data_IF_632041625383
#
_entry.id   IF_632041625383
#
_cell.length_a   1.000
_cell.length_b   1.000
_cell.length_c   1.000
_cell.angle_alpha   90.00
_cell.angle_beta   90.00
_cell.angle_gamma   90.00
#
_symmetry.space_group_name_H-M   'P 1'
#
loop_
_entity.id
_entity.type
_entity.pdbx_description
1 polymer ?
#
# COMPACT_ATOMS: atom_id res chain seq x y z
N UNK A 1 -4.83 -9.24 -20.30
CA UNK A 1 -5.69 -7.33 -19.78
C UNK A 1 -5.95 -7.32 -18.42
N UNK A 2 -5.08 -7.08 -16.98
CA UNK A 2 -5.64 -7.09 -15.86
C UNK A 2 -5.99 -5.58 -15.86
N UNK A 3 -6.90 -5.65 -14.72
CA UNK A 3 -7.37 -4.37 -14.70
C UNK A 3 -7.42 -3.65 -13.22
N UNK A 4 -6.92 -4.36 -12.54
CA UNK A 4 -6.92 -3.77 -11.29
C UNK A 4 -5.48 -3.19 -10.88
N UNK A 5 -5.88 -2.18 -10.73
CA UNK A 5 -4.37 -0.77 -10.25
C UNK A 5 -4.73 -0.49 -8.71
N UNK A 6 -3.90 -1.00 -7.82
CA UNK A 6 -3.40 -0.47 -6.77
C UNK A 6 -2.15 0.74 -6.51
N UNK A 7 -3.18 1.76 -5.73
CA UNK A 7 -2.13 2.74 -5.46
C UNK A 7 -2.37 3.37 -4.69
N UNK A 8 -1.50 3.87 -3.81
CA UNK A 8 -1.61 4.83 -2.81
C UNK A 8 -0.87 6.19 -2.95
N UNK A 9 -1.67 7.50 -3.32
CA UNK A 9 -1.56 8.48 -4.05
C UNK A 9 -1.90 9.99 -3.02
N UNK A 10 -1.75 10.16 -1.94
CA UNK A 10 -1.71 10.68 -1.62
C UNK A 10 -1.06 11.91 -1.53
N UNK A 11 0.04 11.84 -1.98
CA UNK A 11 1.36 12.52 -1.55
C UNK A 11 1.60 13.88 -2.77
N UNK A 12 0.81 13.37 -3.97
CA UNK A 12 0.21 14.89 -4.96
C UNK A 12 -0.35 15.91 -4.53
N UNK A 13 -1.60 15.52 -3.04
CA UNK A 13 -1.74 16.71 -2.74
C UNK A 13 -1.81 16.89 -1.12
N UNK A 14 -0.21 16.88 -0.89
CA UNK A 14 0.12 16.88 0.38
C UNK A 14 -0.41 16.14 1.57
N UNK A 15 -1.08 15.12 1.65
CA UNK A 15 -1.87 14.51 2.18
C UNK A 15 -1.08 13.04 2.61
N UNK A 16 -1.38 12.17 3.34
CA UNK A 16 -0.77 10.97 3.63
C UNK A 16 -1.87 9.89 3.99
N UNK A 17 -1.28 8.17 3.64
CA UNK A 17 -2.21 6.92 3.74
C UNK A 17 -3.30 7.38 4.91
N UNK A 18 -4.58 7.71 4.59
CA UNK A 18 -6.15 7.80 5.53
C UNK A 18 -6.98 6.44 5.72
N UNK A 19 -7.82 6.83 6.37
CA UNK A 19 -8.59 5.68 6.28
C UNK A 19 -9.11 4.50 6.05
N UNK A 20 -8.12 4.49 7.67
CA UNK A 20 -7.39 2.96 7.86
C UNK A 20 -5.81 2.99 7.00
N UNK A 21 -5.65 3.11 6.35
CA UNK A 21 -4.11 3.12 5.66
C UNK A 21 -3.09 3.19 6.21
N UNK A 22 -3.14 3.55 7.79
CA UNK A 22 -1.86 2.99 9.33
C UNK A 22 -1.79 1.54 9.66
N UNK A 23 -3.59 1.49 9.37
CA UNK A 23 -3.65 -0.28 9.96
C UNK A 23 -3.11 -1.36 8.54
N UNK A 24 -3.28 -0.90 7.81
CA UNK A 24 -3.22 -2.33 7.06
C UNK A 24 -1.83 -1.79 6.31
N UNK A 25 -1.46 -1.10 6.08
CA UNK A 25 -0.21 -0.77 5.78
C UNK A 25 1.09 -1.46 6.71
N UNK A 26 0.86 -0.91 7.73
CA UNK A 26 2.03 -1.16 8.89
C UNK A 26 1.85 -2.18 9.13
N UNK A 27 1.44 -3.59 8.35
CA UNK A 27 0.58 -4.98 9.10
C UNK A 27 1.26 -6.09 7.70
N UNK A 28 1.45 -5.01 6.55
CA UNK A 28 2.23 -6.01 5.57
C UNK A 28 3.10 -6.65 5.86
N UNK A 29 3.87 -7.61 5.34
CA UNK A 29 5.07 -8.17 5.16
C UNK A 29 5.94 -7.41 4.38
N UNK A 30 7.33 -8.09 4.73
CA UNK A 30 8.42 -7.59 4.09
C UNK A 30 8.79 -5.84 4.40
N UNK A 31 8.23 -5.05 5.13
CA UNK A 31 7.91 -3.72 5.27
C UNK A 31 7.27 -2.88 4.32
N UNK A 32 6.51 -3.55 3.24
CA UNK A 32 6.15 -3.39 1.89
C UNK A 32 5.12 -2.37 1.83
N UNK A 33 4.03 -2.17 3.17
CA UNK A 33 3.59 -1.22 3.38
C UNK A 33 3.98 0.56 3.52
N UNK A 34 5.58 0.43 4.00
CA UNK A 34 6.30 1.63 4.02
C UNK A 34 6.93 2.17 2.97
N UNK A 35 7.15 1.33 2.49
CA UNK A 35 7.59 1.26 1.06
C UNK A 35 6.39 1.71 -0.32
N UNK A 36 5.37 1.33 -0.02
CA UNK A 36 4.02 1.26 -0.85
C UNK A 36 3.64 3.26 -0.16
N UNK A 37 3.28 2.95 0.81
CA UNK A 37 2.99 4.47 1.79
C UNK A 37 4.27 5.54 1.31
N UNK A 38 4.90 5.38 1.12
CA UNK A 38 6.24 6.81 1.35
C UNK A 38 6.61 6.71 -0.35
N UNK A 39 6.10 5.76 -1.12
CA UNK A 39 6.65 5.87 -2.87
C UNK A 39 5.67 6.09 -3.27
N UNK A 40 4.09 5.72 -3.25
CA UNK A 40 3.29 5.56 -3.73
C UNK A 40 3.56 4.82 -5.04
N UNK A 41 4.20 3.35 -4.64
CA UNK A 41 4.54 2.41 -5.86
C UNK A 41 3.03 1.80 -6.53
N UNK A 42 3.04 1.54 -7.76
CA UNK A 42 1.49 0.86 -8.39
C UNK A 42 1.75 -0.46 -8.27
N UNK A 43 1.09 -1.33 -7.40
CA UNK A 43 0.73 -2.61 -7.76
C UNK A 43 -0.23 -3.44 -9.07
N UNK A 44 0.08 -3.71 -9.51
CA UNK A 44 -0.70 -4.16 -10.87
C UNK A 44 -1.06 -5.96 -10.69
N UNK A 45 -2.79 -6.02 -11.11
CA UNK A 45 -3.15 -7.11 -10.69
C UNK A 45 -2.85 -8.79 -9.71
N UNK A 46 -2.06 -9.44 -10.35
CA UNK A 46 -1.68 -10.52 -9.06
C UNK A 46 -0.83 -9.61 -8.16
N UNK A 47 -0.16 -9.19 -8.55
CA UNK A 47 1.21 -8.16 -7.00
C UNK A 47 0.26 -7.48 -5.97
N UNK A 48 -1.37 -7.08 -6.27
CA UNK A 48 -2.03 -6.86 -5.57
C UNK A 48 -2.01 -7.83 -4.03
N UNK A 49 -2.02 -8.88 -5.00
CA UNK A 49 -2.40 -10.08 -4.27
C UNK A 49 -1.57 -10.84 -3.63
N UNK A 50 -0.16 -11.07 -4.32
CA UNK A 50 1.09 -11.27 -3.49
C UNK A 50 2.00 -10.10 -2.21
N UNK A 51 1.21 -8.70 -2.23
CA UNK A 51 1.42 -7.96 -1.31
C UNK A 51 0.52 -8.16 -0.13
N UNK A 52 -0.29 -8.84 -0.15
CA UNK A 52 -1.80 -9.13 0.40
C UNK A 52 -2.12 -8.34 0.95
N UNK A 53 -2.57 -7.22 -0.02
CA UNK A 53 -4.02 -5.88 -0.26
C UNK A 53 -5.22 -6.88 -0.93
N UNK A 54 -5.13 -7.95 -1.45
CA UNK A 54 -6.25 -8.52 -2.26
C UNK A 54 -6.34 -10.00 -1.60
N UNK A 55 -7.08 -10.41 -1.31
CA UNK A 55 -7.55 -11.90 -0.99
C UNK A 55 -7.36 -12.97 -1.98
N UNK A 56 -7.78 -12.89 -2.91
CA UNK A 56 -7.98 -13.60 -4.38
C UNK A 56 -8.16 -12.48 -5.53
N UNK A 57 -7.75 -12.98 -6.47
CA UNK A 57 -7.32 -13.03 -7.87
C UNK A 57 -8.21 -13.35 -9.05
N UNK A 58 -9.36 -12.76 -9.47
CA UNK A 58 -10.35 -13.33 -10.52
C UNK A 58 -10.20 -12.57 -11.62
N UNK A 59 -9.83 -13.61 -12.54
CA UNK A 59 -10.12 -13.24 -14.29
C UNK A 59 -10.92 -12.19 -14.69
N UNK A 60 -11.08 -11.35 -15.27
CA UNK A 60 -11.71 -9.97 -15.67
C UNK A 60 -13.37 -10.65 -16.44
N UNK A 61 -12.96 -11.56 -17.34
CA UNK A 61 -13.73 -12.55 -18.25
C UNK A 61 -14.71 -12.96 -17.24
N UNK A 62 -14.93 -13.35 -16.50
CA UNK A 62 -15.59 -14.40 -15.27
C UNK A 62 -16.16 -13.79 -13.56
N UNK A 63 -15.74 -12.14 -14.15
CA UNK A 63 -16.36 -11.51 -12.94
C UNK A 63 -17.79 -11.32 -12.98
N UNK A 64 -18.54 -11.36 -13.98
CA UNK A 64 -20.11 -11.82 -14.47
C UNK A 64 -20.45 -12.77 -13.86
N UNK A 65 -19.92 -13.94 -14.10
CA UNK A 65 -20.55 -15.27 -13.99
C UNK A 65 -20.01 -15.49 -12.39
N UNK A 66 -19.22 -14.95 -12.08
CA UNK A 66 -18.64 -15.44 -10.23
C UNK A 66 -19.69 -14.23 -9.33
N UNK A 67 -20.20 -13.25 -9.97
CA UNK A 67 -20.83 -12.07 -9.32
C UNK A 67 -22.49 -12.70 -9.31
N UNK A 68 -22.83 -13.62 -10.54
CA UNK A 68 -24.02 -14.68 -10.48
C UNK A 68 -24.23 -15.65 -9.91
N UNK A 69 -23.32 -16.06 -9.23
CA UNK A 69 -22.77 -17.35 -8.10
C UNK A 69 -22.94 -17.16 -7.12
N UNK A 70 -22.34 -15.39 -6.54
CA UNK A 70 -22.64 -15.30 -5.17
C UNK A 70 -23.63 -14.58 -4.99
N UNK A 71 -24.62 -13.97 -5.75
CA UNK A 71 -26.24 -12.89 -5.92
C UNK A 71 -26.99 -14.93 -5.74
N UNK A 72 -27.03 -16.06 -6.50
CA UNK A 72 -28.00 -17.16 -6.22
C UNK A 72 -27.36 -17.98 -4.83
N UNK A 73 -26.36 -17.45 -4.29
CA UNK A 73 -25.50 -18.55 -2.89
C UNK A 73 -27.24 -18.51 -1.30
N UNK A 74 -27.94 -19.40 -1.30
CA UNK A 74 -28.80 -19.82 -0.43
C UNK A 74 -28.49 -19.22 0.65
N UNK A 75 -27.59 -18.98 1.18
CA UNK A 75 -26.76 -18.22 2.29
C UNK A 75 -25.71 -16.97 2.19
N UNK A 76 -25.82 -15.61 2.42
CA UNK A 76 -24.60 -15.44 2.28
C UNK A 76 -23.54 -15.17 3.59
N UNK A 77 -22.84 -16.19 4.22
CA UNK A 77 -22.32 -16.17 5.29
C UNK A 77 -20.71 -16.22 4.52
N UNK A 78 -20.29 -16.07 5.46
CA UNK A 78 -18.49 -16.10 5.01
C UNK A 78 -17.96 -17.35 4.51
N UNK A 79 -18.19 -18.37 5.07
CA UNK A 79 -17.93 -19.98 4.43
C UNK A 79 -18.47 -19.87 3.01
N UNK A 80 -19.72 -19.75 2.57
CA UNK A 80 -20.14 -20.20 1.31
C UNK A 80 -19.45 -18.66 0.20
N UNK A 81 -19.45 -17.39 0.51
CA UNK A 81 -18.68 -16.46 0.13
C UNK A 81 -17.20 -17.05 -0.23
N UNK A 82 -16.46 -17.33 0.63
CA UNK A 82 -14.99 -17.59 0.52
C UNK A 82 -14.97 -18.75 -0.41
N UNK A 83 -16.33 -20.07 -0.61
CA UNK A 83 -15.66 -21.04 -0.92
C UNK A 83 -15.95 -20.48 -2.88
N UNK A 84 -16.94 -19.45 -3.03
CA UNK A 84 -17.04 -19.41 -4.13
C UNK A 84 -15.95 -18.18 -5.08
N UNK A 85 -15.28 -17.66 -4.14
CA UNK A 85 -14.06 -16.83 -4.23
C UNK A 85 -12.92 -17.82 -4.74
N UNK A 86 -12.80 -18.90 -3.68
CA UNK A 86 -11.72 -20.05 -3.69
C UNK A 86 -11.97 -20.60 -4.72
N UNK A 87 -12.95 -21.08 -5.29
CA UNK A 87 -13.18 -21.86 -6.60
C UNK A 87 -12.90 -21.14 -7.92
N UNK A 88 -12.85 -19.69 -7.95
CA UNK A 88 -12.57 -19.26 -8.87
C UNK A 88 -11.58 -18.16 -8.87
N UNK A 89 -10.66 -18.44 -8.06
CA UNK A 89 -9.59 -17.45 -8.19
C UNK A 89 -8.70 -18.57 -9.50
N UNK A 90 -7.38 -17.46 -9.96
CA UNK A 90 -6.51 -17.93 -10.61
C UNK A 90 -5.58 -18.11 -9.44
N UNK A 91 -5.08 -19.59 -9.68
CA UNK A 91 -3.72 -19.77 -8.62
C UNK A 91 -2.25 -19.13 -9.42
N UNK A 92 -1.24 -18.94 -8.13
CA UNK A 92 -0.35 -18.70 -8.81
C UNK A 92 0.54 -19.51 -8.92
N UNK A 93 0.70 -19.47 -10.73
CA UNK A 93 1.36 -20.35 -11.17
C UNK A 93 3.03 -19.90 -10.78
N UNK A 94 4.03 -20.57 -11.24
CA UNK A 94 5.35 -19.88 -12.03
C UNK A 94 5.70 -19.15 -12.70
N UNK A 95 4.06 -18.39 -13.08
CA UNK A 95 4.36 -17.61 -14.68
C UNK A 95 3.86 -16.27 -13.64
N UNK A 96 3.67 -16.53 -12.11
CA UNK A 96 3.37 -14.82 -11.89
C UNK A 96 3.85 -14.75 -11.02
N UNK A 97 5.36 -14.44 -11.09
CA UNK A 97 6.37 -13.80 -9.86
C UNK A 97 5.94 -12.91 -9.55
N UNK A 98 6.01 -11.83 -8.30
CA UNK A 98 5.64 -10.87 -7.79
C UNK A 98 6.92 -9.68 -8.35
N UNK A 99 6.17 -8.62 -8.65
CA UNK A 99 7.21 -7.67 -10.09
C UNK A 99 8.11 -7.21 -8.75
N UNK A 100 7.73 -6.86 -7.68
CA UNK A 100 8.76 -6.66 -6.29
C UNK A 100 9.94 -7.78 -5.70
N UNK A 101 9.82 -9.06 -6.50
CA UNK A 101 10.57 -10.19 -5.77
C UNK A 101 11.91 -9.77 -5.30
N UNK A 102 12.87 -9.39 -6.81
CA UNK A 102 13.68 -9.31 -6.29
C UNK A 102 14.39 -8.10 -5.58
N UNK A 103 13.79 -7.33 -5.54
CA UNK A 103 13.59 -5.69 -5.12
C UNK A 103 13.57 -6.12 -3.62
N UNK A 104 12.24 -7.09 -2.98
CA UNK A 104 12.06 -7.10 -1.51
C UNK A 104 13.40 -7.59 -0.57
N UNK A 105 14.46 -7.83 -0.61
CA UNK A 105 16.07 -7.76 0.22
C UNK A 105 15.89 -6.30 0.49
N UNK A 106 16.29 -5.25 -0.58
CA UNK A 106 16.24 -4.14 -0.28
C UNK A 106 15.03 -3.28 0.46
N UNK A 107 13.84 -3.00 -0.31
CA UNK A 107 12.72 -3.28 0.34
C UNK A 107 12.35 -2.71 1.83
N UNK A 108 12.83 -4.26 2.32
CA UNK A 108 12.65 -4.78 3.89
C UNK A 108 13.93 -4.24 4.30
N UNK A 109 15.19 -4.40 3.88
CA UNK A 109 16.27 -3.59 4.91
C UNK A 109 15.71 -2.04 5.00
N UNK A 110 15.39 -1.33 3.92
CA UNK A 110 15.76 0.22 3.72
C UNK A 110 14.53 0.73 4.49
N UNK A 111 13.46 0.29 4.05
CA UNK A 111 11.65 0.68 4.21
C UNK A 111 11.59 0.14 5.73
N UNK A 112 12.34 -0.44 6.82
CA UNK A 112 12.14 -1.28 8.26
C UNK A 112 10.97 -0.03 8.42
N UNK A 113 9.98 -0.65 9.36
CA UNK A 113 8.81 0.15 9.59
C UNK A 113 10.25 0.71 11.10
N UNK A 114 10.49 0.16 11.84
CA UNK A 114 11.18 0.74 12.92
C UNK A 114 12.95 1.67 12.54
N UNK A 115 12.64 1.86 11.10
CA UNK A 115 13.50 3.14 10.75
C UNK A 115 13.62 4.39 11.35
N UNK A 116 14.76 4.71 11.68
CA UNK A 116 14.97 6.32 12.52
C UNK A 116 14.09 7.26 12.07
N UNK A 117 14.00 7.61 11.20
CA UNK A 117 13.77 8.92 9.85
C UNK A 117 13.42 8.69 8.85
N UNK A 118 13.24 9.41 7.72
CA UNK A 118 13.11 9.48 6.09
C UNK A 118 14.29 9.64 5.66
N UNK A 119 15.18 10.34 6.11
CA UNK A 119 16.37 11.05 6.10
C UNK A 119 17.21 9.93 6.22
N UNK A 120 17.47 8.71 7.35
CA UNK A 120 17.99 7.59 7.15
C UNK A 120 17.70 6.93 5.56
N UNK A 121 16.23 6.72 5.05
CA UNK A 121 15.66 5.60 3.77
C UNK A 121 16.58 6.50 2.90
N UNK A 122 16.71 7.93 2.37
CA UNK A 122 17.78 8.85 1.66
C UNK A 122 19.04 8.07 1.83
N UNK A 123 19.48 8.19 2.80
CA UNK A 123 20.78 7.91 3.04
C UNK A 123 21.16 6.47 2.41
N UNK A 124 20.40 5.61 3.29
CA UNK A 124 20.50 4.16 2.49
C UNK A 124 20.12 3.63 1.10
N UNK A 125 19.31 4.51 0.10
CA UNK A 125 19.02 3.65 -1.00
C UNK A 125 20.38 4.65 -1.67
N UNK A 126 20.97 5.69 -1.37
CA UNK A 126 21.96 6.22 -2.03
C UNK A 126 23.27 5.63 -2.01
N UNK A 127 23.26 4.84 -0.61
CA UNK A 127 24.71 3.98 -0.39
C UNK A 127 24.29 2.68 -1.26
N UNK A 128 23.03 2.37 -1.32
CA UNK A 128 22.59 0.56 -2.17
C UNK A 128 23.32 1.56 -3.76
N UNK A 129 22.86 2.57 -4.19
CA UNK A 129 22.78 3.08 -5.59
C UNK A 129 22.82 1.95 -6.68
N UNK A 130 22.33 1.01 -6.61
CA UNK A 130 20.87 0.62 -7.35
C UNK A 130 20.23 1.47 -8.66
N UNK A 131 19.93 0.84 -9.34
CA UNK A 131 19.22 1.21 -10.79
C UNK A 131 17.81 1.69 -9.60
N UNK A 132 17.61 0.51 -9.02
CA UNK A 132 16.17 0.90 -8.45
C UNK A 132 16.24 1.62 -7.24
N UNK A 133 17.04 1.78 -6.71
CA UNK A 133 17.03 2.41 -5.74
C UNK A 133 17.48 3.79 -5.66
N UNK A 134 17.87 4.19 -6.75
CA UNK A 134 18.09 5.22 -7.22
C UNK A 134 16.80 6.32 -7.92
N UNK A 135 16.36 5.57 -8.77
CA UNK A 135 14.74 6.12 -9.13
C UNK A 135 13.91 5.83 -7.71
N UNK A 136 13.59 5.35 -6.45
CA UNK A 136 13.03 5.98 -5.46
C UNK A 136 13.69 6.70 -4.76
N UNK A 137 14.82 7.36 -4.94
CA UNK A 137 14.89 8.59 -4.71
C UNK A 137 13.95 9.56 -5.25
N UNK A 138 14.58 9.46 -6.66
CA UNK A 138 13.58 10.68 -7.67
C UNK A 138 12.44 10.77 -7.46
N UNK A 139 11.53 9.87 -6.52
CA UNK A 139 10.31 9.62 -6.70
C UNK A 139 10.41 10.39 -5.42
N UNK A 140 10.81 10.02 -4.35
CA UNK A 140 10.62 10.73 -3.18
C UNK A 140 11.03 12.36 -2.88
N UNK A 141 11.65 12.57 -3.84
CA UNK A 141 12.20 13.97 -3.24
C UNK A 141 11.37 14.49 -4.32
N UNK A 142 10.06 13.97 -4.83
CA UNK A 142 8.86 14.64 -5.66
C UNK A 142 7.63 14.69 -4.43
N UNK A 143 8.00 14.12 -3.52
CA UNK A 143 7.03 14.32 -2.07
C UNK A 143 6.67 15.59 -1.45
N UNK A 144 5.97 16.12 -0.58
CA UNK A 144 6.21 16.48 0.60
C UNK A 144 6.78 16.21 1.82
N UNK A 145 7.93 16.92 2.00
CA UNK A 145 8.67 16.36 3.71
C UNK A 145 7.79 16.02 4.41
N UNK A 146 7.18 16.76 4.62
CA UNK A 146 5.66 16.74 5.86
C UNK A 146 5.01 15.69 5.66
N UNK A 147 4.69 14.89 4.46
CA UNK A 147 3.90 14.03 4.50
C UNK A 147 4.56 12.51 4.25
N UNK A 148 5.91 12.98 4.12
CA UNK A 148 6.57 11.45 4.29
C UNK A 148 7.00 11.21 5.86
N UNK A 149 7.07 12.65 6.15
CA UNK A 149 7.70 12.32 7.90
C UNK A 149 6.39 11.52 8.57
N UNK A 150 5.38 12.41 8.49
CA UNK A 150 3.97 12.17 8.75
C UNK A 150 3.72 10.72 8.87
N UNK A 151 3.89 9.92 7.26
CA UNK A 151 3.52 8.63 7.34
C UNK A 151 4.49 7.93 7.39
N UNK A 152 5.28 8.16 7.42
CA UNK A 152 6.60 7.37 8.25
C UNK A 152 6.33 7.12 10.17
N UNK A 153 5.68 8.01 10.56
CA UNK A 153 5.51 8.48 12.08
C UNK A 153 4.36 7.73 12.39
N UNK A 154 2.87 7.98 11.28
CA UNK A 154 1.66 6.96 11.56
C UNK A 154 1.79 5.49 11.38
N UNK A 155 2.87 5.12 10.45
CA UNK A 155 2.74 3.80 10.24
C UNK A 155 3.59 2.78 10.83
N UNK A 156 4.96 3.76 11.86
CA UNK A 156 5.38 2.84 13.21
C UNK A 156 4.06 2.92 14.22
N UNK A 157 3.36 3.90 14.48
CA UNK A 157 2.30 4.15 15.56
C UNK A 157 1.64 3.01 15.27
N UNK A 158 0.78 2.98 13.92
CA UNK A 158 -0.18 2.02 13.39
C UNK A 158 0.14 0.62 13.75
N UNK A 159 1.11 0.29 14.06
CA UNK A 159 1.50 -1.07 14.12
C UNK A 159 1.24 -1.84 15.27
N UNK A 160 1.29 -0.95 16.23
CA UNK A 160 0.92 -0.96 17.27
C UNK A 160 -0.76 -0.88 17.73
N UNK A 161 -1.43 -0.38 16.89
CA UNK A 161 -2.72 0.42 17.28
C UNK A 161 -3.28 -0.56 16.60
N UNK A 162 -4.60 -0.94 17.76
CA UNK A 162 -6.06 -0.98 17.15
C UNK A 162 -6.71 -0.26 15.64
N UNK A 163 -7.71 -0.72 14.53
CA UNK A 163 -7.64 -0.10 13.58
C UNK A 163 -8.55 1.30 13.98
N UNK A 164 -9.66 1.25 15.18
CA UNK A 164 -9.84 2.37 15.93
C UNK A 164 -9.17 3.61 16.80
N UNK A 165 -8.24 3.26 17.06
CA UNK A 165 -6.88 4.01 17.43
C UNK A 165 -6.21 4.36 16.08
N UNK A 166 -5.65 3.84 15.34
CA UNK A 166 -5.39 3.94 14.03
C UNK A 166 -6.48 5.53 13.28
N UNK A 167 -7.41 5.07 13.29
CA UNK A 167 -8.66 6.29 12.49
C UNK A 167 -8.66 7.40 12.85
N UNK A 168 -8.34 7.21 14.82
CA UNK A 168 -8.50 8.33 15.62
C UNK A 168 -6.90 9.20 15.51
N UNK A 169 -6.39 8.26 15.37
CA UNK A 169 -5.00 9.57 14.71
C UNK A 169 -4.76 9.85 13.49
N UNK A 170 -5.37 9.14 12.95
CA UNK A 170 -5.76 9.72 11.41
C UNK A 170 -6.57 11.24 11.36
N UNK A 171 -7.72 10.81 12.22
CA UNK A 171 -8.19 11.95 12.09
C UNK A 171 -7.71 13.38 12.65
N UNK A 172 -7.09 12.79 13.78
CA UNK A 172 -5.93 14.61 14.23
C UNK A 172 -4.91 14.55 13.50
N UNK A 173 -4.00 13.95 12.60
CA UNK A 173 -3.63 14.46 11.58
C UNK A 173 -3.87 15.22 10.56
N UNK A 174 -5.24 14.63 10.14
CA UNK A 174 -5.71 15.43 9.34
C UNK A 174 -6.40 16.65 9.42
N UNK A 175 -6.55 16.96 10.92
CA UNK A 175 -7.02 18.01 10.85
C UNK A 175 -5.85 19.18 11.28
N UNK A 176 -4.79 18.54 11.49
CA UNK A 176 -3.50 19.45 11.73
C UNK A 176 -3.02 19.63 9.84
N UNK A 177 -3.21 19.04 8.57
CA UNK A 177 -2.42 18.69 7.72
C UNK A 177 -3.28 19.62 6.84
N UNK A 178 -4.67 19.70 7.07
CA UNK A 178 -5.74 20.71 6.18
C UNK A 178 -5.64 21.89 6.14
N UNK A 179 -4.93 22.24 7.33
CA UNK A 179 -4.62 23.57 7.54
C UNK A 179 -3.17 24.46 7.12
N UNK A 180 -2.28 23.04 6.85
CA UNK A 180 -0.74 23.49 6.58
C UNK A 180 -0.88 23.94 4.64
N UNK A 181 0.04 24.33 4.34
CA UNK A 181 0.46 24.95 3.38
C UNK A 181 0.44 23.87 2.11
N UNK A 182 1.15 22.55 2.54
CA UNK A 182 2.04 21.34 1.45
C UNK A 182 0.17 21.17 1.01
N UNK A 183 -0.65 21.11 1.72
CA UNK A 183 -2.25 20.33 1.40
C UNK A 183 -2.34 21.25 0.19
N UNK A 184 -3.14 23.09 0.49
CA UNK A 184 -3.37 23.97 -0.42
C UNK A 184 -2.42 23.58 -1.26
N UNK A 185 -1.03 23.77 -1.80
CA UNK A 185 -0.16 23.38 -2.97
C UNK A 185 -0.18 22.52 -3.66
N UNK A 186 -0.65 21.05 -3.16
CA UNK A 186 -0.92 19.65 -3.27
C UNK A 186 -2.09 19.75 -4.34
N UNK A 187 -3.15 20.19 -3.61
CA UNK A 187 -4.36 19.92 -4.78
C UNK A 187 -4.36 21.02 -5.72
N UNK A 188 -3.70 21.90 -5.82
CA UNK A 188 -3.65 23.49 -7.02
C UNK A 188 -2.90 22.90 -7.84
N UNK A 189 -1.73 21.76 -7.69
CA UNK A 189 -0.83 21.48 -8.80
C UNK A 189 -1.42 20.23 -9.75
#
# INVERSE_FOLDING_TARGET
NYSLIYVIDYYKTGLFPNAGGSYFLSRLSNNLGVFLGLTGHRLHGMDVLHAGIATHFLPTNRLQEIEQKLLKLPKADYNSIKNVLDENTELVTSKSSFSLQEQLPLINRVFAIDTKNVETIFEQLKSDGSTFALKQIEILKTKSPTSLKITLEQLKRGKQFDLNECLKMEYRILHYVIHGHDFFEGVRA
#
